data_IF_906861696295
#
_entry.id   IF_906861696295
#
_cell.length_a   1.000
_cell.length_b   1.000
_cell.length_c   1.000
_cell.angle_alpha   90.00
_cell.angle_beta   90.00
_cell.angle_gamma   90.00
#
_symmetry.space_group_name_H-M   'P 1'
#
loop_
_entity.id
_entity.type
_entity.pdbx_description
1 polymer ?
#
# COMPACT_ATOMS: atom_id res chain seq x y z
N UNK A 1 -2.06 -3.65 6.26
CA UNK A 1 -1.87 -4.51 4.70
C UNK A 1 -0.63 -4.60 5.18
N UNK A 2 -0.01 -5.70 4.60
CA UNK A 2 1.46 -6.07 4.28
C UNK A 2 2.28 -5.77 2.90
N UNK A 3 3.59 -5.41 2.28
CA UNK A 3 4.03 -5.41 1.50
C UNK A 3 5.01 -6.69 1.33
N UNK A 4 5.22 -7.06 -0.09
CA UNK A 4 6.03 -8.41 -0.06
C UNK A 4 6.87 -8.12 -0.63
N UNK A 5 7.76 -8.47 -1.52
CA UNK A 5 9.29 -8.25 -2.67
C UNK A 5 9.43 -9.38 -2.87
N UNK A 6 8.63 -8.86 -4.32
CA UNK A 6 8.85 -10.27 -5.42
C UNK A 6 10.29 -10.61 -5.38
N UNK A 7 10.74 -11.81 -6.50
CA UNK A 7 11.99 -11.77 -6.72
C UNK A 7 12.09 -11.16 -8.26
N UNK A 8 11.56 -10.26 -8.65
CA UNK A 8 11.54 -9.18 -9.64
C UNK A 8 11.84 -7.91 -9.39
N UNK A 9 11.73 -7.95 -7.84
CA UNK A 9 11.68 -6.69 -7.30
C UNK A 9 10.74 -6.04 -6.97
N UNK A 10 9.35 -6.34 -7.73
CA UNK A 10 8.45 -5.54 -7.29
C UNK A 10 7.43 -5.78 -6.33
N UNK A 11 6.91 -4.72 -5.97
CA UNK A 11 5.79 -4.81 -4.35
C UNK A 11 4.36 -5.96 -4.73
N UNK A 12 4.05 -6.60 -4.13
CA UNK A 12 2.36 -7.15 -3.93
C UNK A 12 2.14 -6.98 -2.71
N UNK A 13 0.88 -6.07 -2.64
CA UNK A 13 0.14 -6.41 -1.01
C UNK A 13 -0.54 -7.51 -1.05
N UNK A 14 -0.53 -7.91 0.41
CA UNK A 14 -1.07 -8.93 0.62
C UNK A 14 -2.00 -8.34 2.03
N UNK A 15 -3.37 -8.39 1.25
CA UNK A 15 -4.25 -7.85 2.22
C UNK A 15 -4.86 -8.78 3.52
N UNK A 16 -4.81 -7.92 4.95
CA UNK A 16 -4.76 -8.94 6.09
C UNK A 16 -6.13 -9.11 7.01
N UNK A 17 -6.84 -8.09 6.64
CA UNK A 17 -8.03 -7.04 6.75
C UNK A 17 -9.20 -6.74 5.59
N UNK A 18 -10.36 -7.08 6.21
CA UNK A 18 -11.48 -6.87 4.81
C UNK A 18 -11.69 -5.67 4.61
N UNK A 19 -11.89 -4.86 5.83
CA UNK A 19 -11.60 -3.05 5.28
C UNK A 19 -10.61 -2.30 4.05
N UNK A 20 -9.44 -2.93 4.24
CA UNK A 20 -8.08 -2.70 3.17
C UNK A 20 -9.36 -3.03 1.62
N UNK A 21 -9.75 -4.11 1.52
CA UNK A 21 -10.01 -4.77 0.23
C UNK A 21 -11.59 -3.62 0.05
N UNK A 22 -12.39 -3.70 0.69
CA UNK A 22 -13.58 -3.16 0.56
C UNK A 22 -13.32 -1.50 0.27
N UNK A 23 -12.35 -1.23 1.04
CA UNK A 23 -11.86 0.78 0.76
C UNK A 23 -11.62 0.73 -0.62
N UNK A 24 -10.37 -0.40 -1.13
CA UNK A 24 -9.90 0.18 -2.69
C UNK A 24 -10.96 -0.21 -3.36
N UNK A 25 -11.89 -0.79 -3.36
CA UNK A 25 -13.22 -0.89 -4.25
C UNK A 25 -13.96 -0.10 -4.13
N UNK A 26 -14.33 0.95 -3.38
CA UNK A 26 -14.94 1.94 -3.22
C UNK A 26 -14.40 3.04 -3.64
N UNK A 27 -12.79 3.34 -3.71
CA UNK A 27 -12.58 4.74 -4.07
C UNK A 27 -11.70 4.47 -5.68
N UNK A 28 -12.46 3.75 -6.55
CA UNK A 28 -12.39 3.49 -7.72
C UNK A 28 -11.07 4.34 -8.51
N UNK A 29 -10.20 3.75 -9.17
CA UNK A 29 -9.45 4.21 -10.02
C UNK A 29 -8.23 5.45 -9.73
N UNK A 30 -8.38 5.69 -8.05
CA UNK A 30 -7.08 6.40 -7.97
C UNK A 30 -6.34 5.80 -7.16
N UNK A 31 -4.88 6.75 -6.80
CA UNK A 31 -3.62 5.88 -6.13
C UNK A 31 -4.05 6.32 -4.75
N UNK A 32 -4.46 5.25 -3.51
CA UNK A 32 -4.48 5.27 -2.66
C UNK A 32 -3.21 5.21 -1.70
N UNK A 33 -2.52 6.39 -1.10
CA UNK A 33 -1.77 6.71 0.26
C UNK A 33 -1.59 5.17 0.92
N UNK A 34 -0.18 5.06 1.38
CA UNK A 34 0.08 4.43 2.95
C UNK A 34 0.94 4.72 3.70
N UNK A 35 1.46 4.27 4.76
CA UNK A 35 1.96 5.02 5.50
C UNK A 35 2.91 3.46 6.52
N UNK A 36 4.01 3.71 7.37
CA UNK A 36 4.41 2.56 8.20
C UNK A 36 3.07 2.89 9.49
N UNK A 37 3.62 1.80 10.11
CA UNK A 37 2.56 2.25 11.16
C UNK A 37 2.60 3.39 11.89
N UNK A 38 1.57 3.65 12.32
CA UNK A 38 1.37 4.96 13.66
C UNK A 38 2.26 5.75 13.39
N UNK A 39 2.43 6.43 12.12
CA UNK A 39 2.35 7.41 11.13
C UNK A 39 1.46 7.58 9.74
N UNK A 40 1.16 8.82 9.76
CA UNK A 40 0.47 9.37 8.66
C UNK A 40 1.32 10.03 7.91
N UNK A 41 2.79 10.06 7.66
CA UNK A 41 3.65 10.77 6.02
C UNK A 41 3.73 9.26 5.17
N UNK A 42 2.81 9.64 3.95
CA UNK A 42 2.90 8.77 3.15
C UNK A 42 4.04 8.44 2.49
N UNK A 43 4.58 7.14 2.26
CA UNK A 43 5.79 6.43 2.10
C UNK A 43 5.51 5.65 0.89
N UNK A 44 4.17 5.82 0.23
CA UNK A 44 3.74 4.89 -1.24
C UNK A 44 1.99 5.17 -1.46
N UNK A 45 2.01 4.71 -2.57
CA UNK A 45 0.04 4.59 -2.27
C UNK A 45 0.35 3.32 -3.48
N UNK A 46 -1.06 2.68 -3.66
CA UNK A 46 -1.42 1.68 -3.62
C UNK A 46 -2.51 1.97 -5.13
N UNK A 47 -2.55 1.32 -6.15
CA UNK A 47 -3.39 1.72 -7.40
C UNK A 47 -4.54 1.23 -7.36
N UNK A 48 -5.86 1.53 -6.72
CA UNK A 48 -7.18 0.94 -5.85
C UNK A 48 -7.90 -0.15 -6.92
N UNK A 49 -7.59 -0.30 -8.00
CA UNK A 49 -8.24 -1.31 -9.05
C UNK A 49 -6.91 -2.09 -9.03
N UNK A 50 -6.08 -1.83 -9.33
CA UNK A 50 -4.58 -2.93 -10.19
C UNK A 50 -4.04 -3.62 -9.17
N UNK A 51 -3.94 -2.88 -7.76
CA UNK A 51 -3.12 -3.17 -6.78
C UNK A 51 -1.43 -2.80 -6.77
N UNK A 52 -1.59 -2.17 -8.10
CA UNK A 52 0.01 -1.90 -8.11
C UNK A 52 0.58 -0.62 -7.16
N UNK A 53 1.79 -1.31 -6.80
CA UNK A 53 2.61 -0.54 -5.82
C UNK A 53 3.26 0.20 -6.13
N UNK A 54 3.73 1.73 -5.76
CA UNK A 54 4.76 2.68 -5.95
C UNK A 54 5.20 2.91 -4.62
N UNK A 55 6.32 2.95 -4.51
CA UNK A 55 6.85 3.82 -3.06
C UNK A 55 7.75 5.37 -3.71
N UNK A 56 7.63 6.54 -2.58
CA UNK A 56 8.33 7.51 -2.64
C UNK A 56 9.75 7.48 -2.84
N UNK A 57 10.41 8.24 -3.79
CA UNK A 57 11.76 7.80 -3.79
C UNK A 57 12.59 8.00 -2.69
N UNK A 58 13.40 7.36 -2.50
CA UNK A 58 14.48 6.44 -0.85
C UNK A 58 14.06 5.97 0.04
N UNK A 59 12.51 5.74 -0.35
CA UNK A 59 11.96 4.91 0.70
C UNK A 59 12.82 3.62 0.64
N UNK A 60 13.19 2.60 1.84
CA UNK A 60 13.98 1.57 1.16
C UNK A 60 12.93 0.71 2.48
N UNK A 61 11.92 -0.13 2.08
CA UNK A 61 11.45 -1.15 3.05
C UNK A 61 11.88 -2.67 2.92
N UNK A 62 11.68 -3.65 4.20
CA UNK A 62 12.26 -4.74 4.47
C UNK A 62 11.46 -5.59 3.22
N UNK A 63 11.96 -6.97 2.67
CA UNK A 63 11.19 -7.77 1.80
C UNK A 63 9.71 -7.94 2.59
N UNK A 64 9.35 -7.88 3.88
CA UNK A 64 8.33 -7.88 4.08
C UNK A 64 7.83 -7.27 4.95
N UNK A 65 7.02 -5.80 4.54
CA UNK A 65 6.75 -4.91 5.15
C UNK A 65 5.14 -4.63 5.55
N UNK A 66 4.90 -4.24 6.70
CA UNK A 66 3.85 -3.93 7.29
C UNK A 66 3.60 -2.66 6.98
N UNK A 67 2.45 -2.18 6.36
CA UNK A 67 1.80 -0.55 5.99
C UNK A 67 0.56 -0.14 6.38
N UNK A 68 -0.14 0.43 6.57
CA UNK A 68 -1.30 1.24 7.06
C UNK A 68 -1.87 2.01 5.61
N UNK A 69 -3.21 1.63 5.17
CA UNK A 69 -3.56 2.87 4.00
C UNK A 69 -4.01 3.86 4.52
N UNK A 70 -3.96 5.45 3.90
CA UNK A 70 -4.05 6.36 4.69
C UNK A 70 -5.41 6.35 3.74
N UNK A 71 -6.52 6.16 4.36
CA UNK A 71 -8.02 7.03 3.99
C UNK A 71 -7.77 8.25 3.52
N UNK A 72 -8.45 9.02 2.52
CA UNK A 72 -8.22 10.28 2.07
C UNK A 72 -9.39 10.69 3.74
N UNK A 73 -9.73 11.76 4.34
CA UNK A 73 -10.30 12.29 4.67
C UNK A 73 -11.09 13.01 4.28
#
# INVERSE_FOLDING_TARGET
MRLIKQEDGAWAAHFTVLWEVTYLAEVEGCWVPFALPRTDDPIGGIHAHTHAIRLHSGVELSTRQVVTLLPNA
#
